data_IF_769847844043
#
_entry.id   IF_769847844043
#
_cell.length_a   1.000
_cell.length_b   1.000
_cell.length_c   1.000
_cell.angle_alpha   90.00
_cell.angle_beta   90.00
_cell.angle_gamma   90.00
#
_symmetry.space_group_name_H-M   'P 1'
#
loop_
_entity.id
_entity.type
_entity.pdbx_description
1 polymer ?
#
# COMPACT_ATOMS: atom_id res chain seq x y z
N UNK A 1 -21.81 -22.79 -1.86
CA UNK A 1 -22.39 -21.66 -1.05
C UNK A 1 -24.06 -21.52 -1.06
N UNK A 2 -24.84 -21.13 -0.83
CA UNK A 2 -25.78 -20.28 -0.65
C UNK A 2 -26.60 -19.09 -0.68
N UNK A 3 -27.53 -18.79 -1.17
CA UNK A 3 -27.91 -16.94 -0.78
C UNK A 3 -28.42 -16.97 0.28
N UNK A 4 -29.20 -18.08 0.75
CA UNK A 4 -29.52 -17.84 2.43
C UNK A 4 -28.19 -18.26 3.42
N UNK A 5 -27.54 -18.89 3.11
CA UNK A 5 -26.13 -19.50 3.89
C UNK A 5 -25.14 -17.83 3.79
N UNK A 6 -24.96 -17.07 2.88
CA UNK A 6 -24.25 -16.29 2.51
C UNK A 6 -24.61 -14.85 4.06
N UNK A 7 -26.12 -15.02 3.43
CA UNK A 7 -26.57 -14.17 4.10
C UNK A 7 -26.91 -13.86 5.53
N UNK A 8 -27.04 -15.45 6.28
CA UNK A 8 -26.98 -15.70 7.61
C UNK A 8 -25.51 -15.44 8.10
N UNK A 9 -24.69 -15.52 7.41
CA UNK A 9 -23.52 -15.12 8.10
C UNK A 9 -22.41 -14.03 7.71
N UNK A 10 -23.44 -13.06 6.81
CA UNK A 10 -23.28 -11.82 6.68
C UNK A 10 -23.85 -10.76 7.89
N UNK A 11 -24.96 -11.50 8.37
CA UNK A 11 -26.07 -10.80 9.69
C UNK A 11 -24.88 -11.29 10.81
N UNK A 12 -24.56 -12.42 11.07
CA UNK A 12 -23.94 -13.03 12.47
C UNK A 12 -22.52 -12.45 12.60
N UNK A 13 -22.13 -12.31 11.39
CA UNK A 13 -20.42 -12.04 11.66
C UNK A 13 -20.58 -9.79 11.63
N UNK A 14 -21.44 -9.50 11.46
CA UNK A 14 -22.06 -8.34 11.46
C UNK A 14 -22.29 -7.77 12.87
N UNK A 15 -23.52 -8.90 13.26
CA UNK A 15 -23.90 -8.54 14.66
C UNK A 15 -22.40 -8.92 15.94
N UNK A 16 -21.59 -9.42 15.39
CA UNK A 16 -20.43 -9.72 16.31
C UNK A 16 -19.27 -8.48 16.45
N UNK A 17 -18.92 -7.92 14.94
CA UNK A 17 -18.42 -6.89 14.65
C UNK A 17 -18.71 -5.46 15.55
N UNK A 18 -20.43 -5.34 15.78
CA UNK A 18 -20.84 -4.19 16.23
C UNK A 18 -20.92 -4.35 17.00
N UNK A 19 -21.15 -5.65 17.70
CA UNK A 19 -20.74 -5.19 19.37
C UNK A 19 -19.58 -4.96 19.79
N UNK A 20 -18.53 -5.62 19.12
CA UNK A 20 -17.22 -5.47 19.53
C UNK A 20 -16.82 -3.95 19.34
N UNK A 21 -17.20 -2.64 18.10
CA UNK A 21 -17.32 -1.78 18.14
C UNK A 21 -18.34 -0.47 18.98
N UNK A 22 -19.47 -1.53 19.26
CA UNK A 22 -20.12 -0.35 20.07
C UNK A 22 -20.27 1.06 19.35
N UNK A 23 -19.63 2.04 20.01
CA UNK A 23 -20.31 3.53 19.46
C UNK A 23 -18.78 3.95 18.32
N UNK A 24 -18.06 2.91 18.19
CA UNK A 24 -16.38 3.48 17.40
C UNK A 24 -16.64 2.38 15.87
N UNK A 25 -17.55 3.26 14.88
CA UNK A 25 -17.74 2.53 14.20
C UNK A 25 -17.17 3.60 12.84
N UNK A 26 -16.85 3.36 12.23
CA UNK A 26 -16.20 4.37 10.99
C UNK A 26 -17.30 5.11 9.77
N UNK A 27 -17.10 5.67 8.79
CA UNK A 27 -17.73 6.09 8.66
C UNK A 27 -17.09 6.72 6.91
N UNK A 28 -17.94 6.13 5.57
CA UNK A 28 -17.14 5.89 4.61
C UNK A 28 -17.07 7.69 3.81
N UNK A 29 -17.58 8.42 4.60
CA UNK A 29 -17.79 9.86 4.59
C UNK A 29 -17.28 10.61 5.64
N UNK A 30 -16.52 10.28 6.33
CA UNK A 30 -15.17 11.02 7.25
C UNK A 30 -13.88 11.30 6.42
N UNK A 31 -13.25 12.00 6.78
CA UNK A 31 -12.08 12.38 6.42
C UNK A 31 -10.64 12.12 7.52
N UNK A 32 -11.23 11.59 8.91
CA UNK A 32 -10.40 11.15 9.79
C UNK A 32 -10.18 10.31 9.81
N UNK A 33 -8.80 9.67 10.12
CA UNK A 33 -8.28 8.19 10.29
C UNK A 33 -9.21 7.47 10.91
N UNK A 34 -9.77 6.19 11.03
CA UNK A 34 -10.26 5.38 11.75
C UNK A 34 -9.45 4.87 12.78
N UNK A 35 -9.16 4.58 14.22
CA UNK A 35 -7.65 3.87 15.31
C UNK A 35 -7.43 3.05 14.67
N UNK A 36 -8.55 1.72 14.22
CA UNK A 36 -7.91 0.46 13.53
C UNK A 36 -7.58 0.73 12.05
N UNK A 37 -6.86 1.93 11.38
CA UNK A 37 -6.29 1.77 10.48
C UNK A 37 -4.83 1.98 10.60
N UNK A 38 -4.59 2.54 11.93
CA UNK A 38 -3.11 2.11 12.16
C UNK A 38 -2.55 0.84 13.56
N UNK A 39 -3.82 0.49 14.25
CA UNK A 39 -4.20 -0.29 15.54
C UNK A 39 -4.35 -1.46 14.93
N UNK A 40 -4.58 -3.02 15.00
CA UNK A 40 -4.78 -4.08 15.36
C UNK A 40 -6.25 -4.00 16.12
N UNK A 41 -7.59 -4.68 15.01
CA UNK A 41 -8.73 -4.96 15.76
C UNK A 41 -8.10 -6.30 16.70
N UNK A 42 -8.74 -6.57 17.14
CA UNK A 42 -8.55 -7.63 18.64
C UNK A 42 -8.96 -9.12 17.37
N UNK A 43 -8.38 -10.16 17.98
CA UNK A 43 -8.53 -11.41 16.75
C UNK A 43 -9.74 -11.58 16.46
N UNK A 44 -11.02 -11.90 17.39
CA UNK A 44 -11.69 -12.26 17.17
C UNK A 44 -12.85 -11.13 16.01
N UNK A 45 -12.23 -9.74 16.62
CA UNK A 45 -13.47 -8.86 15.59
C UNK A 45 -12.80 -8.68 14.49
N UNK A 46 -10.96 -8.71 13.91
CA UNK A 46 -10.43 -8.82 12.85
C UNK A 46 -10.95 -10.10 11.86
N UNK A 47 -11.42 -11.39 12.86
CA UNK A 47 -11.57 -12.03 11.81
C UNK A 47 -13.05 -12.18 11.41
N UNK A 48 -13.92 -11.80 12.15
CA UNK A 48 -15.29 -11.24 11.52
C UNK A 48 -15.69 -10.43 10.49
N UNK A 49 -14.51 -9.13 10.87
CA UNK A 49 -14.25 -8.58 9.66
C UNK A 49 -13.67 -8.72 8.10
N UNK A 50 -12.80 -9.87 8.30
CA UNK A 50 -12.19 -10.39 7.13
C UNK A 50 -13.52 -11.71 6.66
N UNK A 51 -14.02 -12.29 7.28
CA UNK A 51 -14.98 -12.92 7.09
C UNK A 51 -16.45 -12.35 6.62
N UNK A 52 -16.78 -11.26 7.11
CA UNK A 52 -17.87 -10.07 6.45
C UNK A 52 -17.41 -9.65 4.84
N UNK A 53 -15.93 -9.17 5.07
CA UNK A 53 -15.81 -8.89 3.72
C UNK A 53 -15.91 -9.77 2.69
N UNK A 54 -15.58 -10.82 3.08
CA UNK A 54 -14.85 -12.54 2.09
C UNK A 54 -16.54 -12.26 1.37
N UNK A 55 -17.74 -12.55 2.53
CA UNK A 55 -19.35 -12.58 2.28
C UNK A 55 -19.84 -11.93 1.73
N UNK A 56 -19.53 -10.69 1.78
CA UNK A 56 -19.88 -9.65 0.52
C UNK A 56 -19.55 -10.10 -0.80
N UNK A 57 -18.23 -10.04 -0.88
CA UNK A 57 -17.65 -10.62 -1.62
C UNK A 57 -18.30 -11.54 -2.90
N UNK A 58 -19.16 -12.60 -2.32
CA UNK A 58 -19.06 -13.57 -2.26
C UNK A 58 -20.96 -13.50 -2.96
N UNK A 59 -21.01 -12.92 -2.31
CA UNK A 59 -22.70 -12.03 -2.31
C UNK A 59 -22.80 -11.08 -4.06
N UNK A 60 -21.89 -10.32 -3.66
CA UNK A 60 -22.22 -9.60 -5.38
C UNK A 60 -21.53 -10.98 -6.18
N UNK A 61 -20.70 -11.37 -6.39
CA UNK A 61 -20.56 -12.29 -7.42
C UNK A 61 -21.71 -13.54 -7.35
N UNK A 62 -22.21 -13.39 -6.59
CA UNK A 62 -23.45 -15.03 -6.57
C UNK A 62 -24.46 -14.29 -7.50
N UNK A 63 -24.69 -12.87 -7.30
CA UNK A 63 -25.72 -11.77 -8.09
C UNK A 63 -25.45 -11.67 -9.31
N UNK A 64 -24.49 -10.84 -9.61
CA UNK A 64 -23.68 -10.64 -10.55
C UNK A 64 -24.12 -11.68 -11.87
N UNK A 65 -25.03 -11.22 -12.83
CA UNK A 65 -25.23 -12.07 -14.22
C UNK A 65 -24.11 -12.96 -14.58
N UNK A 66 -23.79 -13.95 -15.00
CA UNK A 66 -22.09 -14.50 -15.20
C UNK A 66 -21.74 -13.79 -16.33
N UNK A 67 -22.15 -12.95 -17.67
CA UNK A 67 -21.59 -12.66 -18.41
C UNK A 67 -21.16 -11.16 -18.30
N UNK A 68 -21.92 -10.23 -17.41
CA UNK A 68 -21.70 -9.33 -16.69
C UNK A 68 -20.52 -9.29 -15.62
N UNK A 69 -20.43 -10.48 -14.90
CA UNK A 69 -18.91 -10.88 -14.27
C UNK A 69 -17.70 -10.24 -14.92
N UNK A 70 -18.07 -11.38 -15.90
CA UNK A 70 -16.64 -11.45 -17.08
C UNK A 70 -16.68 -10.05 -17.65
N UNK A 71 -17.52 -9.17 -18.24
CA UNK A 71 -17.20 -7.94 -18.75
C UNK A 71 -16.64 -7.08 -17.70
N UNK A 72 -17.04 -6.95 -16.44
CA UNK A 72 -16.76 -6.01 -15.44
C UNK A 72 -15.37 -6.56 -14.78
N UNK A 73 -14.62 -7.73 -15.00
CA UNK A 73 -13.74 -7.41 -15.01
C UNK A 73 -12.46 -7.59 -16.01
N UNK A 74 -13.28 -7.75 -17.36
CA UNK A 74 -12.53 -7.13 -18.18
C UNK A 74 -12.23 -5.49 -18.39
N UNK A 75 -12.97 -4.64 -17.76
CA UNK A 75 -12.61 -3.36 -17.81
C UNK A 75 -12.16 -2.84 -15.91
N UNK A 76 -11.70 -3.87 -15.37
CA UNK A 76 -11.30 -3.66 -14.14
C UNK A 76 -10.57 -2.28 -13.92
N UNK A 77 -9.62 -2.11 -14.72
CA UNK A 77 -8.86 -1.38 -14.85
C UNK A 77 -8.74 0.36 -15.42
N UNK A 78 -10.24 -0.05 -15.58
CA UNK A 78 -10.57 2.13 -15.13
C UNK A 78 -10.72 2.40 -14.38
N UNK A 79 -10.66 1.81 -12.79
CA UNK A 79 -10.48 2.35 -11.90
C UNK A 79 -9.20 2.68 -11.37
N UNK A 80 -7.92 2.02 -12.06
CA UNK A 80 -6.55 2.36 -12.10
C UNK A 80 -6.17 3.76 -12.68
N UNK A 81 -6.82 3.48 -14.03
CA UNK A 81 -6.69 4.68 -14.85
C UNK A 81 -7.35 6.23 -14.12
N UNK A 82 -8.22 6.02 -13.30
CA UNK A 82 -9.01 6.83 -12.83
C UNK A 82 -8.08 7.61 -11.48
N UNK A 83 -7.76 6.41 -10.66
CA UNK A 83 -6.87 6.58 -9.78
C UNK A 83 -5.75 7.41 -10.18
N UNK A 84 -4.76 6.89 -10.98
CA UNK A 84 -3.88 7.87 -11.85
C UNK A 84 -3.76 9.13 -11.73
N UNK A 85 -5.20 9.70 -12.87
CA UNK A 85 -5.19 10.84 -13.10
C UNK A 85 -5.31 11.84 -11.74
N UNK A 86 -6.39 11.23 -10.85
CA UNK A 86 -6.45 11.72 -9.30
C UNK A 86 -5.01 12.04 -8.65
N UNK A 87 -4.42 11.17 -8.49
CA UNK A 87 -3.04 11.00 -8.15
C UNK A 87 -2.13 12.08 -9.30
N UNK A 88 -2.29 12.21 -10.24
CA UNK A 88 -1.19 13.43 -11.46
C UNK A 88 -1.53 14.76 -10.85
N UNK A 89 -3.04 14.85 -11.24
CA UNK A 89 -3.50 15.86 -11.11
C UNK A 89 -3.94 16.15 -9.67
N UNK A 90 -3.66 15.76 -8.34
CA UNK A 90 -3.27 16.24 -7.68
C UNK A 90 -4.87 16.50 -6.79
N UNK A 91 -6.08 15.99 -7.22
CA UNK A 91 -7.30 16.20 -6.90
C UNK A 91 -7.84 15.98 -5.42
N UNK A 92 -7.05 15.61 -4.47
CA UNK A 92 -7.03 15.37 -3.06
C UNK A 92 -6.81 16.70 -2.65
N UNK A 93 -5.44 17.20 -3.33
CA UNK A 93 -5.36 18.40 -2.36
C UNK A 93 -5.74 19.65 -2.64
N UNK A 94 -6.16 19.59 -4.09
CA UNK A 94 -6.95 20.80 -4.82
C UNK A 94 -8.60 20.54 -3.99
N UNK A 95 -8.92 19.75 -3.41
CA UNK A 95 -10.50 20.04 -3.09
C UNK A 95 -9.71 20.18 -1.27
N UNK A 96 -9.12 19.69 -0.61
CA UNK A 96 -8.59 20.24 0.96
C UNK A 96 -8.36 21.45 0.65
N UNK A 97 -7.57 22.20 -0.22
CA UNK A 97 -6.83 23.81 -0.41
C UNK A 97 -8.31 24.40 -0.40
N UNK A 98 -9.40 23.84 -1.22
CA UNK A 98 -10.68 24.72 -1.53
C UNK A 98 -11.78 24.95 -0.11
N UNK A 99 -11.18 23.99 0.90
CA UNK A 99 -12.11 24.42 2.06
C UNK A 99 -13.16 22.82 2.25
N UNK A 100 -12.32 21.89 1.67
CA UNK A 100 -12.70 20.16 1.58
C UNK A 100 -13.81 20.14 1.19
N UNK A 101 -14.94 20.76 -0.20
CA UNK A 101 -15.53 20.68 -1.35
C UNK A 101 -14.87 21.35 -2.31
N UNK A 102 -15.10 20.78 -4.03
CA UNK A 102 -15.20 21.73 -5.09
C UNK A 102 -16.04 21.58 -5.75
N UNK A 103 -16.66 22.31 -6.99
CA UNK A 103 -17.47 21.72 -7.93
C UNK A 103 -16.52 21.24 -9.22
N UNK A 104 -16.85 20.41 -10.21
CA UNK A 104 -16.37 19.79 -11.00
C UNK A 104 -15.51 21.09 -12.17
N UNK A 105 -16.55 22.31 -12.10
CA UNK A 105 -15.37 23.30 -12.75
C UNK A 105 -14.91 23.84 -12.45
N UNK A 106 -15.10 24.24 -11.09
CA UNK A 106 -13.39 24.42 -10.35
C UNK A 106 -12.45 23.27 -10.23
N UNK A 107 -12.79 22.53 -9.85
CA UNK A 107 -11.58 21.08 -10.36
C UNK A 107 -10.74 21.60 -11.64
N UNK A 108 -11.89 21.06 -12.79
CA UNK A 108 -11.11 21.05 -14.14
C UNK A 108 -10.22 22.45 -14.15
N UNK A 109 -10.97 23.55 -13.86
CA UNK A 109 -9.84 24.75 -13.98
C UNK A 109 -8.58 24.21 -13.43
N UNK A 110 -8.53 24.38 -11.83
CA UNK A 110 -7.88 24.37 -10.93
C UNK A 110 -6.44 23.09 -11.55
N UNK A 111 -7.23 21.74 -12.19
CA UNK A 111 -6.32 21.00 -13.02
C UNK A 111 -5.65 21.46 -14.56
N UNK A 112 -6.43 22.11 -14.77
CA UNK A 112 -6.42 22.78 -16.74
C UNK A 112 -6.24 21.97 -17.63
N UNK A 113 -7.83 20.98 -17.02
CA UNK A 113 -8.10 20.08 -17.57
C UNK A 113 -9.57 20.25 -18.26
N UNK A 114 -9.91 19.11 -19.20
CA UNK A 114 -11.41 18.92 -19.49
C UNK A 114 -12.31 18.48 -18.79
N UNK A 115 -13.53 19.40 -18.42
CA UNK A 115 -14.35 19.22 -17.54
C UNK A 115 -15.02 17.95 -17.58
N UNK A 116 -15.69 17.54 -18.92
CA UNK A 116 -16.14 15.98 -19.38
C UNK A 116 -15.34 15.27 -18.84
N UNK A 117 -14.12 15.18 -19.53
CA UNK A 117 -13.35 13.79 -18.77
C UNK A 117 -12.82 13.48 -17.72
N UNK A 118 -12.66 14.78 -16.65
CA UNK A 118 -12.17 14.82 -15.45
C UNK A 118 -13.41 14.29 -14.55
N UNK A 119 -14.58 14.27 -15.21
CA UNK A 119 -15.89 14.40 -14.36
C UNK A 119 -16.20 12.45 -14.70
N UNK A 120 -15.79 11.83 -15.92
CA UNK A 120 -16.00 10.39 -15.88
C UNK A 120 -15.24 9.92 -14.87
N UNK A 121 -13.76 10.65 -14.48
CA UNK A 121 -12.94 10.52 -13.66
C UNK A 121 -13.61 10.19 -12.47
N UNK A 122 -13.99 11.44 -11.68
CA UNK A 122 -14.71 11.65 -10.75
C UNK A 122 -15.73 10.64 -10.00
N UNK A 123 -16.80 10.45 -11.18
CA UNK A 123 -17.48 9.50 -11.25
C UNK A 123 -17.17 8.29 -11.15
N UNK A 124 -15.82 7.52 -11.76
CA UNK A 124 -15.57 6.16 -11.71
C UNK A 124 -15.30 6.30 -10.25
N UNK A 125 -14.48 7.16 -8.91
CA UNK A 125 -13.65 6.97 -8.74
C UNK A 125 -14.94 7.49 -7.09
N UNK A 126 -15.67 7.92 -7.61
CA UNK A 126 -16.64 8.12 -6.20
C UNK A 126 -17.35 6.73 -6.15
N UNK A 127 -18.09 6.21 -7.40
CA UNK A 127 -18.45 5.03 -7.29
C UNK A 127 -17.67 3.79 -6.73
N UNK A 128 -16.40 3.53 -6.90
CA UNK A 128 -15.62 2.87 -5.78
C UNK A 128 -14.92 3.68 -4.74
N UNK A 129 -16.00 4.26 -4.08
CA UNK A 129 -15.98 4.59 -2.41
C UNK A 129 -14.45 5.64 -2.62
N UNK A 130 -13.87 6.33 -3.30
CA UNK A 130 -12.64 7.20 -2.80
C UNK A 130 -12.65 8.40 -2.80
N UNK A 131 -13.55 8.71 -3.67
CA UNK A 131 -13.80 10.54 -3.07
C UNK A 131 -15.94 10.01 -2.78
N UNK A 132 -16.33 11.38 -2.72
CA UNK A 132 -17.83 11.75 -2.62
C UNK A 132 -17.84 12.90 -3.68
N UNK A 133 -19.36 12.75 -3.83
CA UNK A 133 -20.39 13.80 -5.20
C UNK A 133 -20.98 13.59 -4.05
N UNK A 134 -21.12 14.83 -2.93
CA UNK A 134 -21.95 15.71 -2.28
C UNK A 134 -23.25 16.29 -2.66
N UNK A 135 -23.47 16.98 -3.84
CA UNK A 135 -24.18 17.37 -4.75
C UNK A 135 -23.36 16.99 -6.00
N UNK A 136 -24.76 17.23 -7.28
CA UNK A 136 -24.32 16.93 -8.68
C UNK A 136 -23.36 17.62 -8.88
N UNK A 137 -22.26 17.48 -9.57
CA UNK A 137 -20.67 17.57 -10.11
C UNK A 137 -20.43 19.07 -8.69
N UNK A 138 -20.16 17.95 -7.40
CA UNK A 138 -19.90 18.75 -6.30
C UNK A 138 -18.94 17.76 -5.67
N UNK A 139 -17.73 17.88 -5.64
CA UNK A 139 -17.06 16.39 -4.90
C UNK A 139 -16.40 16.70 -3.49
N UNK A 140 -15.98 15.83 -2.59
CA UNK A 140 -15.32 15.82 -1.83
C UNK A 140 -14.18 14.87 -1.18
N UNK A 141 -12.90 15.07 -0.48
CA UNK A 141 -12.55 14.16 -0.36
C UNK A 141 -13.30 13.08 1.03
N UNK A 142 -12.73 11.68 0.92
CA UNK A 142 -13.50 10.88 2.06
C UNK A 142 -12.23 10.10 2.75
N UNK A 143 -12.44 9.37 3.53
CA UNK A 143 -11.16 8.42 4.27
C UNK A 143 -9.99 7.99 3.35
N UNK A 144 -10.30 7.58 2.34
CA UNK A 144 -9.59 6.92 1.63
C UNK A 144 -9.07 8.00 0.17
N UNK A 145 -9.69 8.94 0.06
CA UNK A 145 -8.92 10.15 -0.58
C UNK A 145 -8.02 10.96 0.62
N UNK A 146 -8.34 11.17 0.93
CA UNK A 146 -7.50 12.10 2.18
C UNK A 146 -5.77 11.68 2.19
N UNK A 147 -6.05 9.52 2.22
CA UNK A 147 -4.36 9.36 1.75
C UNK A 147 -3.72 9.99 0.85
N UNK A 148 -4.35 10.60 -0.40
CA UNK A 148 -3.81 11.13 -1.44
C UNK A 148 -3.39 12.66 -1.48
N UNK A 149 -3.44 13.03 -0.15
CA UNK A 149 -3.10 14.51 0.11
C UNK A 149 -1.63 14.29 -0.31
N UNK A 150 -0.52 15.39 -0.39
CA UNK A 150 0.34 15.80 -0.81
C UNK A 150 1.04 15.25 0.79
N UNK A 151 2.48 14.72 0.71
CA UNK A 151 3.15 14.37 2.30
C UNK A 151 2.65 13.01 2.67
N UNK A 152 1.35 12.07 2.76
CA UNK A 152 1.28 10.93 2.97
C UNK A 152 1.85 9.74 2.31
N UNK A 153 2.21 10.25 1.31
CA UNK A 153 2.48 9.08 0.44
C UNK A 153 2.00 7.93 -0.41
N UNK A 154 0.59 8.23 -0.18
CA UNK A 154 -0.26 7.17 -1.02
C UNK A 154 -0.31 7.24 -2.18
N UNK A 155 -0.10 8.36 -2.50
CA UNK A 155 -0.11 9.16 -4.09
C UNK A 155 0.81 8.46 -4.88
N UNK A 156 2.30 8.73 -4.24
CA UNK A 156 3.78 8.43 -4.79
C UNK A 156 3.43 6.56 -4.92
N UNK A 157 2.76 6.04 -4.06
CA UNK A 157 2.62 4.08 -3.77
C UNK A 157 1.98 4.22 -5.01
N UNK A 158 0.44 5.06 -5.59
CA UNK A 158 -0.52 4.68 -6.50
C UNK A 158 0.35 4.65 -7.27
N UNK A 159 0.91 6.12 -8.01
CA UNK A 159 1.40 6.42 -9.29
C UNK A 159 2.72 5.34 -9.75
N UNK A 160 3.24 4.62 -8.44
CA UNK A 160 4.36 3.12 -8.64
C UNK A 160 3.49 2.25 -9.52
N UNK A 161 2.15 1.84 -9.07
CA UNK A 161 1.34 0.70 -9.27
C UNK A 161 0.65 1.40 -10.45
N UNK A 162 0.37 2.32 -11.17
CA UNK A 162 -0.84 2.72 -11.87
C UNK A 162 -0.40 3.27 -13.29
N UNK A 163 0.96 4.21 -12.94
CA UNK A 163 1.93 4.83 -14.05
C UNK A 163 3.16 3.78 -14.76
N UNK A 164 4.01 3.44 -13.50
CA UNK A 164 4.62 2.46 -14.19
C UNK A 164 4.90 0.94 -14.48
N UNK A 165 3.73 0.34 -13.15
CA UNK A 165 3.62 -0.76 -13.41
C UNK A 165 2.55 -1.48 -14.14
N UNK A 166 1.75 -0.58 -14.33
CA UNK A 166 0.25 -0.81 -15.21
C UNK A 166 0.80 -0.69 -16.84
N UNK A 167 2.06 -0.04 -16.72
CA UNK A 167 2.63 0.13 -18.48
C UNK A 167 2.92 -1.60 -18.99
N UNK A 168 3.38 -2.12 -18.03
CA UNK A 168 3.61 -3.33 -18.00
C UNK A 168 3.04 -4.49 -18.43
N UNK A 169 1.68 -4.42 -17.30
CA UNK A 169 0.60 -4.99 -17.31
C UNK A 169 0.31 -5.68 -18.71
N UNK A 170 -0.02 -4.79 -20.02
CA UNK A 170 -0.10 -5.72 -21.07
C UNK A 170 0.63 -6.75 -21.83
N UNK A 171 1.95 -6.57 -21.55
CA UNK A 171 3.06 -7.71 -21.65
C UNK A 171 3.45 -8.71 -21.53
N UNK A 172 2.30 -9.02 -20.08
CA UNK A 172 2.49 -10.66 -19.63
C UNK A 172 2.12 -11.75 -20.36
N UNK A 173 0.94 -11.49 -21.26
CA UNK A 173 0.75 -12.97 -22.48
C UNK A 173 1.16 -13.17 -23.17
N UNK A 174 2.49 -11.57 -23.77
CA UNK A 174 3.30 -11.99 -24.84
C UNK A 174 4.60 -12.80 -24.09
N UNK A 175 4.64 -12.30 -22.84
CA UNK A 175 6.06 -13.45 -22.08
C UNK A 175 5.44 -14.74 -21.88
N UNK A 176 4.32 -14.60 -21.52
CA UNK A 176 3.66 -16.04 -21.15
C UNK A 176 3.54 -16.98 -22.22
N UNK A 177 3.46 -16.63 -23.62
CA UNK A 177 3.53 -17.02 -24.62
C UNK A 177 4.80 -17.31 -25.74
N UNK A 178 5.54 -16.89 -24.82
CA UNK A 178 7.20 -16.62 -25.77
C UNK A 178 7.97 -17.75 -25.49
N UNK A 179 8.47 -18.87 -26.20
CA UNK A 179 8.87 -19.99 -25.80
C UNK A 179 9.91 -20.20 -25.04
N UNK A 180 10.98 -18.91 -25.33
CA UNK A 180 12.11 -18.71 -24.40
C UNK A 180 11.99 -17.95 -23.38
N UNK A 181 11.10 -17.20 -23.23
CA UNK A 181 11.24 -16.98 -21.83
C UNK A 181 9.79 -17.03 -21.07
N UNK A 182 8.40 -17.81 -21.41
CA UNK A 182 7.62 -18.21 -20.55
C UNK A 182 8.14 -19.49 -19.35
N UNK A 183 9.01 -19.57 -19.19
CA UNK A 183 9.74 -20.22 -17.68
C UNK A 183 10.59 -19.65 -17.52
N UNK A 184 11.47 -18.24 -18.00
CA UNK A 184 12.65 -18.05 -17.01
C UNK A 184 11.87 -16.99 -15.94
N UNK A 185 12.55 -17.00 -14.84
CA UNK A 185 12.68 -16.27 -13.90
C UNK A 185 13.07 -15.09 -13.53
N UNK A 186 14.04 -15.10 -14.51
CA UNK A 186 15.24 -13.57 -14.15
C UNK A 186 14.03 -12.21 -14.96
N UNK A 187 14.87 -11.11 -13.61
CA UNK A 187 13.60 -9.66 -14.02
C UNK A 187 14.03 -9.54 -15.72
N UNK A 188 14.77 -10.03 -16.05
CA UNK A 188 15.05 -9.27 -17.93
C UNK A 188 14.66 -10.13 -18.79
N UNK A 189 14.08 -11.29 -18.30
CA UNK A 189 12.80 -12.00 -19.64
C UNK A 189 11.24 -11.65 -19.36
N UNK A 190 11.00 -10.54 -18.31
CA UNK A 190 9.89 -9.99 -17.48
C UNK A 190 9.21 -8.99 -18.04
N UNK A 191 8.33 -9.10 -17.96
CA UNK A 191 6.56 -8.10 -18.81
C UNK A 191 7.03 -6.87 -18.74
N UNK A 192 7.70 -6.55 -17.22
CA UNK A 192 8.22 -4.96 -17.10
C UNK A 192 9.38 -5.03 -18.28
N UNK A 193 10.61 -5.81 -18.01
CA UNK A 193 11.72 -5.43 -19.20
C UNK A 193 10.98 -5.48 -20.90
N UNK A 194 10.09 -6.63 -20.91
CA UNK A 194 9.45 -6.14 -22.64
C UNK A 194 9.50 -4.63 -22.90
N UNK A 195 8.58 -4.13 -21.82
CA UNK A 195 7.71 -2.87 -22.46
C UNK A 195 9.23 -1.87 -21.57
N UNK A 196 10.07 -2.13 -21.05
CA UNK A 196 10.89 -0.71 -20.40
C UNK A 196 12.47 -0.90 -20.94
N UNK A 197 12.67 -2.09 -21.42
CA UNK A 197 14.23 -2.27 -22.02
C UNK A 197 14.94 -3.02 -20.79
N UNK A 198 14.69 -2.97 -19.60
CA UNK A 198 15.27 -3.20 -18.72
C UNK A 198 14.73 -3.53 -17.26
N UNK A 199 15.39 -4.05 -16.82
CA UNK A 199 14.82 -4.51 -15.16
C UNK A 199 14.60 -3.44 -14.09
N UNK A 200 13.15 -3.48 -13.09
CA UNK A 200 12.62 -2.52 -12.81
C UNK A 200 14.14 -2.04 -12.01
N UNK A 201 14.80 -2.57 -11.03
CA UNK A 201 15.68 -2.00 -10.77
C UNK A 201 16.80 -1.64 -11.69
N UNK A 202 17.19 -1.91 -12.62
CA UNK A 202 17.86 -0.88 -13.56
C UNK A 202 17.18 -0.16 -14.29
N UNK A 203 15.82 -0.03 -14.30
CA UNK A 203 15.01 1.26 -14.80
C UNK A 203 15.27 2.28 -13.73
N UNK A 204 14.77 2.02 -12.25
CA UNK A 204 14.65 2.80 -11.46
C UNK A 204 16.37 3.74 -11.41
N UNK A 205 17.27 3.48 -11.45
CA UNK A 205 18.91 3.88 -11.77
C UNK A 205 19.03 4.70 -12.82
N UNK A 206 17.92 5.04 -13.91
CA UNK A 206 18.23 5.86 -15.18
C UNK A 206 17.34 7.12 -15.39
N UNK A 207 17.64 8.26 -15.97
CA UNK A 207 17.15 9.58 -15.97
C UNK A 207 15.73 8.86 -16.23
N UNK A 208 15.27 7.96 -17.16
CA UNK A 208 14.09 7.60 -17.49
C UNK A 208 13.07 7.37 -16.29
N UNK A 209 13.73 6.44 -15.28
CA UNK A 209 13.19 5.84 -14.30
C UNK A 209 12.80 6.97 -12.99
N UNK A 210 13.49 7.70 -13.12
CA UNK A 210 13.82 8.61 -11.89
C UNK A 210 12.40 8.96 -11.02
N UNK A 211 11.30 10.23 -11.85
CA UNK A 211 10.31 9.30 -11.11
C UNK A 211 9.82 8.00 -10.41
N UNK A 212 9.81 7.13 -11.46
CA UNK A 212 9.20 5.68 -10.71
C UNK A 212 10.19 5.70 -8.95
N UNK A 213 11.64 5.88 -9.52
CA UNK A 213 12.23 5.95 -8.33
C UNK A 213 11.81 7.01 -7.29
N UNK A 214 11.29 7.93 -7.41
CA UNK A 214 11.01 9.30 -6.45
C UNK A 214 9.54 8.62 -5.99
N UNK A 215 8.83 7.93 -6.82
CA UNK A 215 7.20 6.97 -6.26
C UNK A 215 7.64 5.86 -5.20
N UNK A 216 9.06 5.31 -5.62
CA UNK A 216 9.11 4.26 -4.97
C UNK A 216 9.36 4.48 -3.33
N UNK A 217 10.66 5.64 -3.60
CA UNK A 217 11.37 5.86 -2.26
C UNK A 217 10.21 6.63 -1.53
N UNK A 218 9.22 7.00 -1.84
CA UNK A 218 7.91 7.96 -0.64
C UNK A 218 6.88 6.90 -0.68
N UNK A 219 6.59 6.02 -2.06
CA UNK A 219 4.82 5.42 -1.93
C UNK A 219 5.04 3.98 -0.76
N UNK A 220 6.63 3.33 -1.22
CA UNK A 220 6.91 2.35 -0.33
C UNK A 220 6.81 2.01 1.53
N UNK A 221 7.50 3.24 1.65
CA UNK A 221 7.69 3.35 2.85
C UNK A 221 6.12 3.59 3.74
N UNK A 222 5.15 4.78 2.80
CA UNK A 222 3.47 4.54 2.99
C UNK A 222 2.91 3.36 3.13
N UNK A 223 3.18 2.38 2.07
CA UNK A 223 2.34 1.20 1.83
C UNK A 223 3.33 0.28 2.89
N UNK A 224 4.60 0.06 2.97
CA UNK A 224 5.16 -0.36 4.47
C UNK A 224 3.99 -0.46 5.76
N UNK A 225 3.18 0.59 6.24
CA UNK A 225 2.98 1.15 7.43
C UNK A 225 1.81 -0.01 8.03
N UNK A 226 1.36 -0.29 6.74
CA UNK A 226 -0.06 -1.54 6.86
C UNK A 226 0.42 -2.81 7.90
N UNK A 227 1.69 -3.02 7.88
CA UNK A 227 2.00 -4.27 8.40
C UNK A 227 2.67 -3.90 9.45
N UNK A 228 3.15 -2.83 10.03
CA UNK A 228 3.80 -2.24 10.84
C UNK A 228 3.13 -3.17 12.18
N UNK A 229 1.96 -2.52 12.38
CA UNK A 229 1.48 -2.82 13.88
C UNK A 229 1.12 -4.20 14.30
N UNK A 230 0.83 -5.74 13.03
CA UNK A 230 1.04 -6.80 12.85
C UNK A 230 2.14 -7.12 13.18
N UNK A 231 3.96 -6.76 13.00
CA UNK A 231 4.98 -6.92 13.13
C UNK A 231 5.26 -6.70 15.04
N UNK A 232 5.05 -5.32 15.02
CA UNK A 232 5.22 -5.10 16.64
C UNK A 232 4.26 -6.04 17.21
N UNK A 233 3.17 -6.74 16.97
CA UNK A 233 2.55 -6.76 18.11
C UNK A 233 2.13 -9.01 17.68
N UNK A 234 1.81 -8.99 16.63
CA UNK A 234 1.81 -10.20 16.78
C UNK A 234 2.81 -11.27 16.43
N UNK A 235 3.90 -10.63 16.81
CA UNK A 235 5.07 -11.65 16.72
C UNK A 235 5.89 -11.60 17.81
N UNK A 236 6.03 -12.41 18.80
CA UNK A 236 6.71 -12.61 20.31
C UNK A 236 8.30 -12.75 20.43
N UNK A 237 8.56 -10.99 20.02
CA UNK A 237 9.74 -10.77 19.76
C UNK A 237 10.86 -11.37 21.01
N UNK A 238 10.54 -10.52 21.86
CA UNK A 238 11.21 -11.52 23.39
C UNK A 238 11.54 -12.83 23.39
N UNK A 239 10.55 -13.86 22.65
CA UNK A 239 10.49 -15.04 22.84
C UNK A 239 11.61 -15.78 21.65
N UNK A 240 12.07 -15.39 20.66
CA UNK A 240 13.51 -15.70 20.08
C UNK A 240 14.52 -15.47 20.06
N UNK A 241 14.54 -14.41 21.24
CA UNK A 241 15.89 -13.93 21.43
C UNK A 241 16.07 -12.96 22.51
N UNK A 242 17.46 -11.86 22.30
CA UNK A 242 18.04 -10.87 22.81
C UNK A 242 18.13 -10.01 21.74
N UNK A 243 18.51 -10.88 20.04
CA UNK A 243 19.55 -10.04 19.05
C UNK A 243 18.82 -10.31 17.59
N UNK A 244 18.38 -9.26 17.35
CA UNK A 244 18.16 -9.42 15.74
C UNK A 244 18.46 -8.41 14.76
N UNK A 245 18.87 -9.68 13.88
CA UNK A 245 18.62 -8.79 12.45
C UNK A 245 17.87 -8.54 11.72
N UNK A 246 17.75 -7.13 11.13
CA UNK A 246 16.80 -6.98 10.39
C UNK A 246 17.65 -7.42 8.60
N UNK A 247 17.60 -8.20 7.82
CA UNK A 247 18.62 -8.04 6.73
C UNK A 247 17.67 -7.35 5.32
N UNK A 248 18.30 -6.63 4.86
CA UNK A 248 17.25 -5.80 4.03
C UNK A 248 16.88 -4.81 4.38
N UNK A 249 16.59 -3.88 5.43
CA UNK A 249 16.27 -3.94 6.39
C UNK A 249 15.49 -1.81 6.04
N UNK A 250 15.63 -1.81 4.73
CA UNK A 250 15.18 -0.38 3.81
C UNK A 250 15.49 0.72 4.84
N UNK A 251 14.59 1.21 4.95
CA UNK A 251 14.72 2.66 5.99
C UNK A 251 15.12 2.21 7.28
N UNK A 252 14.59 1.10 7.74
CA UNK A 252 14.90 0.29 9.15
C UNK A 252 13.69 0.94 10.05
N UNK A 253 12.36 1.69 9.48
CA UNK A 253 11.54 2.20 10.23
C UNK A 253 10.93 1.37 11.09
N UNK A 254 10.66 -0.05 10.50
CA UNK A 254 9.56 -0.84 11.15
C UNK A 254 10.96 -1.61 12.21
N UNK A 255 11.69 -2.04 12.08
CA UNK A 255 12.76 -2.53 13.51
C UNK A 255 12.91 -1.37 14.16
N UNK A 256 13.15 -0.03 14.20
CA UNK A 256 12.95 0.83 14.90
C UNK A 256 12.06 0.52 16.12
N UNK A 257 10.64 0.44 15.17
CA UNK A 257 9.20 0.40 16.01
C UNK A 257 9.04 -0.72 16.91
N UNK A 258 9.77 -1.87 16.47
CA UNK A 258 9.79 -3.22 17.36
C UNK A 258 11.06 -2.63 18.74
N UNK A 259 12.16 -1.61 18.23
CA UNK A 259 12.42 -1.55 19.50
C UNK A 259 12.17 -0.58 20.27
N UNK A 260 11.15 -0.13 19.68
CA UNK A 260 10.18 0.52 20.78
C UNK A 260 8.87 -0.05 21.58
N UNK A 261 9.12 -0.48 21.16
CA UNK A 261 8.38 -1.28 21.56
C UNK A 261 8.62 -2.91 22.61
N UNK A 262 9.64 -3.09 22.20
CA UNK A 262 11.10 -4.22 23.00
C UNK A 262 12.00 -3.72 23.40
N UNK A 263 11.92 -2.26 24.38
CA UNK A 263 13.67 -2.13 24.45
C UNK A 263 14.59 -2.58 24.75
N UNK A 264 14.30 -3.78 25.55
CA UNK A 264 15.58 -4.93 26.01
C UNK A 264 16.32 -5.25 24.59
N UNK A 265 15.20 -5.49 23.59
CA UNK A 265 16.09 -6.10 22.16
C UNK A 265 17.12 -4.98 21.47
N UNK A 266 18.24 -6.35 21.18
CA UNK A 266 19.48 -5.33 20.52
C UNK A 266 18.97 -5.67 19.05
N UNK A 267 19.18 -4.46 18.42
CA UNK A 267 18.28 -4.64 16.66
C UNK A 267 19.84 -4.49 15.59
N UNK A 268 20.00 -5.03 14.88
CA UNK A 268 21.25 -5.01 13.82
C UNK A 268 20.34 -4.71 12.54
N UNK A 269 20.38 -3.90 12.01
CA UNK A 269 19.79 -3.27 10.85
C UNK A 269 20.98 -3.25 9.69
N UNK A 270 20.59 -4.27 8.46
CA UNK A 270 21.59 -4.50 7.13
C UNK A 270 21.02 -4.11 5.94
N UNK A 271 22.04 -3.75 5.45
CA UNK A 271 21.67 -2.33 4.16
C UNK A 271 22.76 -2.53 3.21
N UNK A 272 22.66 -1.62 1.74
CA UNK A 272 23.69 -1.68 1.10
C UNK A 272 24.36 -0.37 1.52
N UNK A 273 25.50 -0.21 1.16
CA UNK A 273 26.37 0.92 1.54
C UNK A 273 25.54 2.12 1.38
N UNK A 274 25.04 2.44 0.27
CA UNK A 274 24.30 3.87 -0.15
C UNK A 274 23.15 4.15 1.08
N UNK A 275 22.47 3.18 1.37
CA UNK A 275 21.36 3.06 2.29
C UNK A 275 21.76 3.10 3.76
N UNK A 276 23.18 3.54 3.86
CA UNK A 276 23.57 3.16 5.60
C UNK A 276 23.09 4.71 5.96
N UNK A 277 22.91 5.93 5.04
CA UNK A 277 23.20 7.71 5.72
C UNK A 277 21.59 7.67 5.97
N UNK A 278 20.35 6.64 5.04
CA UNK A 278 19.33 6.73 5.25
C UNK A 278 18.92 5.96 6.68
N UNK A 279 19.61 4.65 7.27
CA UNK A 279 19.12 4.55 8.45
C UNK A 279 19.60 5.65 9.24
N UNK A 280 20.70 5.78 9.32
CA UNK A 280 21.43 7.10 10.14
C UNK A 280 19.96 8.32 10.65
N UNK A 281 19.75 8.30 9.41
CA UNK A 281 18.62 9.89 9.42
C UNK A 281 17.24 8.93 10.46
N UNK A 282 17.13 7.94 9.85
CA UNK A 282 15.85 7.27 10.74
C UNK A 282 16.16 6.97 12.11
N UNK A 283 17.40 6.85 12.76
CA UNK A 283 17.21 6.38 14.25
C UNK A 283 17.87 7.79 14.71
N UNK A 284 18.06 8.50 14.23
CA UNK A 284 17.80 10.10 14.83
C UNK A 284 17.31 10.19 16.25
N UNK A 285 18.15 10.69 17.28
CA UNK A 285 18.05 10.42 18.67
C UNK A 285 18.38 8.93 19.46
N UNK A 286 18.90 7.96 18.58
CA UNK A 286 18.92 6.88 19.19
C UNK A 286 20.57 6.70 19.19
N UNK A 287 21.46 7.57 19.49
CA UNK A 287 23.02 7.61 19.63
C UNK A 287 23.25 7.21 20.47
N UNK A 288 23.00 7.18 22.28
CA UNK A 288 23.15 6.07 23.09
C UNK A 288 23.09 4.86 22.77
N UNK A 289 21.97 4.57 22.02
CA UNK A 289 21.72 2.79 22.24
C UNK A 289 22.26 2.33 20.79
N UNK A 290 23.11 3.17 20.29
CA UNK A 290 24.38 2.95 19.25
C UNK A 290 25.69 2.79 20.17
N UNK A 291 26.15 3.56 20.71
CA UNK A 291 27.14 3.67 21.42
C UNK A 291 27.25 2.51 22.80
N UNK A 292 26.42 2.23 22.80
CA UNK A 292 26.07 1.17 23.87
C UNK A 292 26.31 -0.51 22.85
N UNK A 293 25.96 -0.32 21.59
CA UNK A 293 25.71 -1.47 20.73
C UNK A 293 24.35 -2.24 20.51
N UNK A 294 23.37 -1.69 21.40
CA UNK A 294 22.24 -2.21 21.22
C UNK A 294 21.30 -1.84 19.77
N UNK A 295 21.83 -0.64 18.93
CA UNK A 295 21.53 -0.94 17.81
C UNK A 295 22.55 -0.11 16.90
N UNK A 296 22.94 -1.76 15.63
CA UNK A 296 23.89 -1.29 14.76
C UNK A 296 23.40 -1.12 13.63
N UNK A 297 23.98 -0.44 12.33
CA UNK A 297 23.70 0.17 11.34
C UNK A 297 24.56 -1.00 10.62
N UNK A 298 24.92 -1.69 9.68
CA UNK A 298 25.66 -2.56 9.09
C UNK A 298 25.48 -2.25 7.66
N UNK A 299 26.58 -2.28 7.03
CA UNK A 299 26.62 -2.68 5.63
C UNK A 299 26.82 -3.95 5.26
N UNK A 300 25.78 -4.64 4.83
CA UNK A 300 25.67 -6.02 3.91
C UNK A 300 25.22 -6.03 2.76
N UNK A 301 25.51 -6.75 1.93
CA UNK A 301 25.00 -7.43 0.68
C UNK A 301 24.56 -8.77 1.21
N UNK A 302 23.23 -9.00 1.01
CA UNK A 302 22.72 -10.54 1.50
C UNK A 302 22.67 -11.77 0.94
N UNK A 303 23.41 -10.88 -0.83
CA UNK A 303 23.32 -12.57 -1.55
C UNK A 303 24.96 -12.12 -0.88
N UNK A 304 25.79 -12.16 -0.86
CA UNK A 304 26.79 -12.24 0.23
C UNK A 304 27.06 -13.23 1.47
N UNK A 305 27.64 -14.14 2.12
CA UNK A 305 27.45 -15.12 3.43
C UNK A 305 27.68 -14.17 4.38
N UNK A 306 26.30 -14.25 5.50
CA UNK A 306 25.88 -13.89 6.62
C UNK A 306 27.40 -14.15 7.90
N UNK A 307 27.90 -12.75 7.96
CA UNK A 307 29.07 -12.90 8.71
C UNK A 307 28.58 -12.56 10.53
N UNK A 308 27.50 -11.45 10.46
CA UNK A 308 26.76 -11.19 11.87
C UNK A 308 26.07 -12.49 12.49
N UNK A 309 26.47 -12.82 13.49
CA UNK A 309 25.87 -13.11 14.15
C UNK A 309 24.90 -12.62 15.15
N UNK A 310 23.22 -13.02 15.01
CA UNK A 310 22.31 -12.97 15.73
C UNK A 310 21.30 -14.07 15.88
N UNK A 311 20.20 -14.01 16.70
CA UNK A 311 19.49 -15.07 17.18
C UNK A 311 18.49 -14.93 16.39
N UNK A 312 18.01 -14.16 15.93
CA UNK A 312 16.77 -13.92 14.94
C UNK A 312 17.33 -12.99 13.52
N UNK A 313 17.29 -13.67 12.69
CA UNK A 313 17.36 -13.23 11.26
C UNK A 313 16.05 -12.73 10.31
N UNK A 314 15.64 -11.38 10.29
CA UNK A 314 14.35 -11.10 10.15
C UNK A 314 13.99 -10.56 8.39
N UNK A 315 13.09 -11.08 7.47
CA UNK A 315 13.54 -11.10 6.27
C UNK A 315 12.14 -10.36 5.51
N UNK A 316 11.67 -9.14 5.31
CA UNK A 316 10.37 -8.53 5.05
C UNK A 316 10.48 -7.56 3.95
N UNK A 317 9.81 -8.21 3.10
CA UNK A 317 9.64 -6.93 1.91
C UNK A 317 10.94 -7.43 0.94
N UNK A 318 11.75 -8.46 1.22
CA UNK A 318 12.68 -8.69 0.33
C UNK A 318 13.18 -10.24 0.04
N UNK A 319 12.82 -10.43 -1.09
CA UNK A 319 12.78 -11.99 -2.27
C UNK A 319 12.67 -11.73 -3.72
#
# INVERSE_FOLDING_TARGET
MSLANLLRNIAYQGEKLENFLGNDTPSLFETAAWKYDDELLPREAWEASQMLMADCQQLIALLIPRKLKLMYESISNNAAVALEVACDLKIADKIAENGGEMTLTQLARACETNEHKLGCTMRVLTHRHVFMEVAPDVFRNNRHSTELISGNGARECCLLETHDAYKAGPAWLTIMKDPKRMHSIDAKDGAFAEVFGKSVLEYIFTPEGATCMTNMTVGVPWMSTITVAATCFDLPWDSYGSTICDVGAGLGSVMLEVKKTFPSLNVICQELEHMIPVLQKTFEGYESEMERGEIKLEVHDYFTPQETVAEVYWLRGVM
#
